data_IF_921503350956
#
_entry.id   IF_921503350956
#
_cell.length_a   1.000
_cell.length_b   1.000
_cell.length_c   1.000
_cell.angle_alpha   90.00
_cell.angle_beta   90.00
_cell.angle_gamma   90.00
#
_symmetry.space_group_name_H-M   'P 1'
#
loop_
_entity.id
_entity.type
_entity.pdbx_description
1 polymer ?
#
# COMPACT_ATOMS: atom_id res chain seq x y z
N UNK A 1 9.99 21.64 -7.05
CA UNK A 1 10.10 21.21 -5.68
C UNK A 1 9.49 21.89 -4.60
N UNK A 2 8.12 21.58 -4.37
CA UNK A 2 7.22 21.60 -3.29
C UNK A 2 6.55 20.61 -3.06
N UNK A 3 6.73 19.42 -2.31
CA UNK A 3 5.95 18.66 -2.17
C UNK A 3 4.95 18.89 -0.88
N UNK A 4 3.46 18.83 -1.56
CA UNK A 4 2.38 19.11 -0.68
C UNK A 4 1.87 17.89 -0.61
N UNK A 5 2.46 16.87 0.29
CA UNK A 5 1.85 15.29 0.65
C UNK A 5 1.06 15.74 1.87
N UNK A 6 -0.42 15.76 1.26
CA UNK A 6 -1.51 16.08 2.51
C UNK A 6 -2.04 14.32 2.90
N UNK A 7 -2.17 14.07 4.17
CA UNK A 7 -2.61 13.04 4.79
C UNK A 7 -3.80 12.68 5.16
N UNK A 8 -5.02 11.70 4.96
CA UNK A 8 -5.70 11.44 5.76
C UNK A 8 -6.21 12.13 7.39
N UNK A 9 -5.20 11.71 8.07
CA UNK A 9 -4.94 12.61 9.05
C UNK A 9 -5.27 13.92 9.92
N UNK A 10 -4.48 14.58 8.34
CA UNK A 10 -5.40 16.04 8.66
C UNK A 10 -6.32 16.55 7.81
N UNK A 11 -7.16 15.69 7.66
CA UNK A 11 -8.46 16.45 6.90
C UNK A 11 -9.17 15.89 8.86
N UNK A 12 -8.65 15.47 9.52
CA UNK A 12 -9.61 14.78 10.52
C UNK A 12 -9.30 15.67 11.78
N UNK A 13 -8.03 16.26 11.78
CA UNK A 13 -7.79 16.88 12.94
C UNK A 13 -8.08 18.18 13.51
N UNK A 14 -9.26 19.18 12.53
CA UNK A 14 -9.14 20.76 11.94
C UNK A 14 -10.97 20.40 13.22
N UNK A 15 -11.24 19.91 14.05
CA UNK A 15 -12.48 19.77 14.68
C UNK A 15 -12.29 19.51 16.11
N UNK A 16 -11.22 19.25 16.72
CA UNK A 16 -10.66 18.80 18.20
C UNK A 16 -10.25 20.30 19.02
N UNK A 17 -10.88 20.99 19.90
CA UNK A 17 -9.86 22.11 20.96
C UNK A 17 -8.52 21.21 21.51
N UNK A 18 -7.51 22.15 21.92
CA UNK A 18 -6.47 22.16 21.93
C UNK A 18 -6.11 21.61 23.48
N UNK A 19 -5.37 20.18 23.63
CA UNK A 19 -5.30 19.81 24.50
C UNK A 19 -3.97 20.45 25.08
N UNK A 20 -3.95 21.10 26.62
CA UNK A 20 -3.11 21.44 27.25
C UNK A 20 -1.71 20.18 27.86
N UNK A 21 -0.67 21.13 27.78
CA UNK A 21 0.60 20.25 28.25
C UNK A 21 0.77 20.58 29.64
N UNK A 22 1.33 19.76 30.44
CA UNK A 22 1.95 19.89 31.69
C UNK A 22 3.59 19.78 31.09
N UNK A 23 4.53 20.52 31.59
CA UNK A 23 4.98 21.26 32.87
C UNK A 23 5.77 20.27 33.69
N UNK A 24 7.11 20.63 32.82
CA UNK A 24 8.50 20.55 33.60
C UNK A 24 8.67 20.17 34.73
N UNK A 25 9.81 19.67 35.16
CA UNK A 25 11.09 20.12 36.01
C UNK A 25 12.39 19.46 35.76
N UNK A 26 13.49 20.32 36.23
CA UNK A 26 14.89 20.57 35.62
C UNK A 26 15.33 19.56 37.74
N UNK A 27 16.46 19.22 38.04
CA UNK A 27 17.97 19.18 37.39
C UNK A 27 18.63 18.04 38.00
N UNK A 28 19.58 17.41 37.82
CA UNK A 28 21.20 17.13 38.51
C UNK A 28 21.51 17.30 39.93
N UNK A 29 22.62 16.82 39.84
CA UNK A 29 23.90 16.46 39.32
C UNK A 29 24.51 15.28 40.18
N UNK A 30 25.94 15.19 39.56
CA UNK A 30 27.35 14.27 40.41
C UNK A 30 27.59 13.32 40.28
N UNK A 31 28.77 12.41 39.89
CA UNK A 31 30.09 13.05 39.59
C UNK A 31 31.07 11.82 39.27
N UNK A 32 32.34 11.90 38.68
CA UNK A 32 33.90 11.49 38.82
C UNK A 32 34.16 10.41 38.54
N UNK A 33 34.95 9.60 37.71
CA UNK A 33 36.66 10.05 38.03
C UNK A 33 37.18 9.42 36.97
N UNK A 34 38.13 10.32 35.66
CA UNK A 34 39.13 10.76 35.46
C UNK A 34 40.34 9.65 35.70
N UNK A 35 41.37 10.02 34.23
CA UNK A 35 42.58 9.40 34.39
C UNK A 35 42.73 8.70 32.93
N UNK A 36 44.12 9.13 32.17
CA UNK A 36 44.88 9.90 32.03
C UNK A 36 45.57 9.73 30.66
N UNK A 37 46.43 10.34 30.24
CA UNK A 37 47.40 10.56 28.87
C UNK A 37 48.59 10.11 28.96
N UNK A 38 49.88 10.03 28.67
CA UNK A 38 50.30 11.05 27.56
C UNK A 38 51.09 10.59 26.28
N UNK A 39 50.94 11.90 25.15
CA UNK A 39 52.41 12.29 24.38
C UNK A 39 52.90 11.10 24.03
N UNK A 40 53.24 11.36 22.23
CA UNK A 40 53.96 12.44 21.45
C UNK A 40 53.97 11.64 19.88
N UNK A 41 54.01 12.38 19.22
CA UNK A 41 54.77 13.27 18.48
C UNK A 41 54.52 13.53 17.36
N UNK A 42 54.89 14.70 16.51
CA UNK A 42 55.11 15.72 15.33
C UNK A 42 55.75 15.09 13.97
N UNK A 43 55.49 15.36 13.36
CA UNK A 43 55.85 15.65 11.63
C UNK A 43 54.61 16.45 10.07
N UNK A 44 54.88 17.48 10.05
CA UNK A 44 55.23 18.43 8.92
C UNK A 44 54.36 17.45 7.41
N UNK A 45 54.24 18.74 6.64
CA UNK A 45 54.19 19.96 5.97
C UNK A 45 53.42 19.99 4.84
N UNK A 46 53.09 20.80 3.59
CA UNK A 46 52.40 21.73 3.63
C UNK A 46 51.77 22.09 2.62
N UNK A 47 50.52 22.94 2.30
CA UNK A 47 50.36 23.97 1.13
C UNK A 47 49.59 23.20 -0.22
N UNK A 48 48.29 23.85 -0.69
CA UNK A 48 48.05 25.02 -1.39
C UNK A 48 48.36 25.68 -2.54
N UNK A 49 47.61 25.87 -3.59
CA UNK A 49 46.57 26.60 -4.00
C UNK A 49 46.70 26.32 -5.69
N UNK A 50 46.21 27.25 -5.87
CA UNK A 50 44.54 28.02 -5.99
C UNK A 50 43.28 27.83 -6.70
N UNK A 51 42.26 28.95 -6.41
CA UNK A 51 41.19 29.07 -7.40
C UNK A 51 41.59 30.08 -8.52
N UNK A 52 40.89 29.90 -10.05
CA UNK A 52 40.74 30.77 -10.80
C UNK A 52 39.43 31.90 -10.69
N UNK A 53 39.17 32.93 -10.61
CA UNK A 53 38.10 34.00 -10.46
C UNK A 53 37.44 34.19 -11.98
N UNK A 54 36.70 34.54 -12.16
CA UNK A 54 35.83 35.06 -13.21
C UNK A 54 34.67 35.80 -12.94
N UNK A 55 34.62 37.22 -12.81
CA UNK A 55 34.00 38.30 -12.86
C UNK A 55 33.43 39.13 -14.13
N UNK A 56 32.31 39.91 -14.35
CA UNK A 56 31.45 39.32 -14.78
C UNK A 56 31.04 39.93 -16.22
N UNK A 57 30.01 39.58 -17.19
CA UNK A 57 29.99 40.50 -18.39
C UNK A 57 28.09 40.12 -18.41
N UNK A 58 27.30 41.74 -18.65
CA UNK A 58 26.13 41.54 -18.89
C UNK A 58 25.80 42.06 -20.12
N UNK A 59 24.35 42.07 -20.41
CA UNK A 59 23.64 42.34 -21.71
C UNK A 59 23.61 41.45 -22.51
N UNK A 60 22.80 41.11 -23.46
CA UNK A 60 20.85 41.50 -23.96
C UNK A 60 19.98 40.58 -23.63
N UNK A 61 18.97 41.23 -23.74
CA UNK A 61 17.47 40.39 -23.98
C UNK A 61 17.27 40.20 -25.34
N UNK A 62 16.79 39.06 -25.86
CA UNK A 62 16.10 39.12 -26.90
C UNK A 62 14.86 37.96 -26.70
N UNK A 63 13.53 38.72 -26.82
CA UNK A 63 11.97 38.05 -26.19
C UNK A 63 11.91 36.84 -27.58
N UNK A 64 11.41 35.41 -26.94
CA UNK A 64 10.85 35.00 -27.83
C UNK A 64 9.59 34.54 -27.13
N UNK A 65 8.14 34.72 -27.68
CA UNK A 65 6.89 34.75 -26.88
C UNK A 65 6.58 33.18 -26.12
N UNK A 66 5.47 33.03 -25.66
CA UNK A 66 5.15 31.91 -24.93
C UNK A 66 4.27 30.85 -25.87
N UNK A 67 4.74 29.58 -26.04
CA UNK A 67 3.49 28.70 -26.18
C UNK A 67 2.45 28.46 -25.72
N UNK A 68 1.33 28.86 -26.01
CA UNK A 68 -0.27 28.99 -25.36
C UNK A 68 -0.10 27.16 -25.15
N UNK A 69 -0.34 26.65 -24.20
CA UNK A 69 -0.63 25.44 -23.94
C UNK A 69 -1.81 25.52 -23.19
N UNK A 70 -2.60 24.87 -23.93
CA UNK A 70 -4.36 24.79 -23.25
C UNK A 70 -4.21 24.45 -22.21
N UNK A 71 -5.03 24.29 -20.75
CA UNK A 71 -5.67 24.22 -19.68
C UNK A 71 -6.41 22.78 -19.93
N UNK A 72 -5.41 21.56 -19.79
CA UNK A 72 -5.59 20.20 -19.45
C UNK A 72 -5.70 20.27 -17.60
N UNK A 73 -6.92 20.16 -17.13
CA UNK A 73 -7.62 20.34 -15.67
C UNK A 73 -5.99 19.34 -14.79
N UNK A 74 -5.04 20.29 -14.25
CA UNK A 74 -3.95 19.40 -13.45
C UNK A 74 -4.57 19.07 -11.84
N UNK A 75 -4.48 18.30 -11.12
CA UNK A 75 -4.95 17.23 -10.39
C UNK A 75 -5.73 18.31 -9.52
N UNK A 76 -6.76 18.77 -9.36
CA UNK A 76 -7.33 19.10 -8.39
C UNK A 76 -7.31 18.18 -6.97
N UNK A 77 -6.58 18.11 -6.26
CA UNK A 77 -6.28 18.11 -4.84
C UNK A 77 -8.01 18.03 -3.71
N UNK A 78 -8.56 16.85 -4.12
CA UNK A 78 -9.68 16.56 -3.30
C UNK A 78 -9.07 16.68 -1.73
N UNK A 79 -8.86 17.77 -0.73
CA UNK A 79 -8.46 17.70 0.68
C UNK A 79 -9.63 17.87 1.44
N UNK A 80 -10.66 18.04 0.89
CA UNK A 80 -12.26 17.86 1.75
C UNK A 80 -13.40 17.14 1.38
N UNK A 81 -13.09 16.15 0.20
CA UNK A 81 -13.93 15.73 0.07
C UNK A 81 -14.44 14.41 0.98
N UNK A 82 -16.17 14.43 1.40
CA UNK A 82 -16.72 13.56 2.18
C UNK A 82 -16.89 12.34 1.40
N UNK A 83 -16.59 11.42 2.82
CA UNK A 83 -16.71 9.80 2.09
C UNK A 83 -18.07 9.47 1.06
N UNK A 84 -19.38 10.59 1.53
CA UNK A 84 -20.18 10.49 0.12
C UNK A 84 -19.64 11.21 -0.86
N UNK A 85 -19.16 12.13 -0.92
CA UNK A 85 -18.64 12.56 -2.22
C UNK A 85 -17.51 11.94 -2.93
N UNK A 86 -17.19 10.94 -2.35
CA UNK A 86 -16.36 9.88 -3.10
C UNK A 86 -17.11 9.21 -3.84
N UNK A 87 -18.65 8.40 -3.01
CA UNK A 87 -18.82 7.53 -3.27
C UNK A 87 -19.90 8.26 -4.77
N UNK A 88 -20.19 8.97 -4.66
CA UNK A 88 -20.93 10.03 -5.65
C UNK A 88 -20.05 10.23 -7.22
N UNK A 89 -18.79 10.00 -7.18
CA UNK A 89 -17.93 10.27 -8.20
C UNK A 89 -18.46 9.16 -9.11
N UNK A 90 -17.56 9.49 -10.20
CA UNK A 90 -18.30 8.85 -11.38
C UNK A 90 -17.13 7.69 -11.72
N UNK A 91 -16.11 7.78 -10.46
CA UNK A 91 -15.08 6.67 -10.46
C UNK A 91 -14.60 6.64 -8.71
N UNK A 92 -14.92 6.39 -7.86
CA UNK A 92 -14.76 5.96 -6.53
C UNK A 92 -13.39 5.53 -6.27
N UNK A 93 -12.70 6.52 -5.74
CA UNK A 93 -11.16 6.40 -5.84
C UNK A 93 -10.62 6.47 -3.96
N UNK A 94 -9.81 5.66 -3.22
CA UNK A 94 -9.35 5.83 -2.21
C UNK A 94 -7.66 5.97 -2.02
N UNK A 95 -7.40 6.37 -1.41
CA UNK A 95 -5.91 6.34 -1.17
C UNK A 95 -5.50 5.75 0.03
N UNK A 96 -4.80 4.59 0.27
CA UNK A 96 -4.29 4.25 1.68
C UNK A 96 -2.54 4.72 1.42
N UNK A 97 -2.41 4.69 2.49
CA UNK A 97 -0.38 4.98 3.32
C UNK A 97 -0.16 4.06 4.00
N UNK A 98 0.57 3.90 4.12
CA UNK A 98 1.67 2.62 5.33
C UNK A 98 0.67 3.23 6.60
N UNK A 99 0.73 4.26 6.98
CA UNK A 99 0.73 4.96 8.13
C UNK A 99 -1.00 4.44 8.75
N UNK A 100 -1.98 4.24 7.13
CA UNK A 100 -3.17 4.06 7.69
C UNK A 100 -3.76 2.96 8.31
N UNK A 101 -5.35 3.37 9.02
CA UNK A 101 -5.57 2.79 9.96
C UNK A 101 -6.36 1.72 9.06
N UNK A 102 -6.55 0.00 9.32
CA UNK A 102 -7.19 -0.59 8.43
C UNK A 102 -8.72 -0.75 8.73
N UNK A 103 -9.02 -0.39 10.16
CA UNK A 103 -10.55 -0.14 10.61
C UNK A 103 -10.83 0.75 9.83
N UNK A 104 -10.58 2.21 9.35
CA UNK A 104 -10.88 3.37 9.16
C UNK A 104 -10.94 3.28 7.66
N UNK A 105 -10.23 2.29 7.22
CA UNK A 105 -10.01 2.75 5.44
C UNK A 105 -11.37 1.33 5.05
N UNK A 106 -11.58 0.36 5.66
CA UNK A 106 -12.75 -0.55 5.67
C UNK A 106 -14.23 -0.07 6.16
N UNK A 107 -14.25 0.79 6.90
CA UNK A 107 -15.37 1.58 7.04
C UNK A 107 -15.53 2.82 5.68
N UNK A 108 -14.48 3.24 5.40
CA UNK A 108 -14.53 4.18 4.19
C UNK A 108 -14.96 3.19 2.68
N UNK A 109 -14.43 1.77 2.89
CA UNK A 109 -14.57 1.15 1.85
C UNK A 109 -16.37 0.52 1.58
N UNK A 110 -16.87 0.59 2.82
CA UNK A 110 -18.17 -0.45 3.11
C UNK A 110 -19.06 1.05 2.86
N UNK A 111 -18.81 2.14 3.36
CA UNK A 111 -19.92 3.57 3.11
C UNK A 111 -19.88 3.57 1.55
N UNK A 112 -18.92 3.35 0.49
CA UNK A 112 -18.24 3.41 -0.73
C UNK A 112 -19.51 2.70 -1.16
N UNK A 113 -19.24 0.93 -0.97
CA UNK A 113 -19.88 0.23 -1.47
C UNK A 113 -21.33 0.34 -1.56
N UNK A 114 -21.60 0.19 -0.37
CA UNK A 114 -23.17 0.69 -0.27
C UNK A 114 -23.77 1.88 -0.58
N UNK A 115 -23.41 2.66 -0.95
CA UNK A 115 -23.72 3.77 -1.65
C UNK A 115 -23.86 3.67 -3.08
N UNK A 116 -23.04 3.00 -3.82
CA UNK A 116 -22.80 2.76 -5.08
C UNK A 116 -24.19 1.94 -5.62
N UNK A 117 -24.21 2.92 -6.50
CA UNK A 117 -25.22 2.44 -7.69
C UNK A 117 -24.68 1.66 -9.18
N UNK A 118 -25.44 0.25 -8.60
CA UNK A 118 -25.24 -0.99 -9.57
C UNK A 118 -23.52 -1.40 -9.79
N UNK A 119 -22.99 -2.21 -10.55
CA UNK A 119 -21.83 -2.85 -10.72
C UNK A 119 -20.41 -1.79 -10.36
N UNK A 120 -20.26 -0.40 -10.05
CA UNK A 120 -19.73 0.49 -9.85
C UNK A 120 -18.38 0.35 -8.86
N UNK A 121 -17.29 -0.28 -9.28
CA UNK A 121 -16.15 -0.51 -8.90
C UNK A 121 -15.55 0.54 -7.75
N UNK A 122 -14.82 0.30 -6.97
CA UNK A 122 -14.33 0.86 -6.19
C UNK A 122 -12.58 0.64 -6.57
N UNK A 123 -11.96 1.93 -6.50
CA UNK A 123 -10.66 1.53 -6.86
C UNK A 123 -9.91 1.87 -5.53
N UNK A 124 -8.80 1.10 -5.13
CA UNK A 124 -7.83 1.68 -3.78
C UNK A 124 -6.81 1.75 -4.33
N UNK A 125 -6.12 2.65 -3.91
CA UNK A 125 -4.53 3.05 -4.98
C UNK A 125 -3.86 2.86 -2.97
N UNK A 126 -2.79 1.88 -3.59
CA UNK A 126 -1.98 1.95 -2.57
C UNK A 126 -0.10 1.54 -2.89
N UNK A 127 0.63 2.28 -2.90
CA UNK A 127 2.22 2.63 -2.89
C UNK A 127 3.07 1.82 -1.83
N UNK A 128 3.77 0.90 -2.19
CA UNK A 128 4.69 0.20 -1.49
C UNK A 128 4.09 -1.03 -0.33
N UNK A 129 5.17 -1.79 -0.09
CA UNK A 129 4.96 -3.11 0.65
C UNK A 129 3.56 -2.30 2.36
N UNK A 130 4.20 -1.31 2.76
CA UNK A 130 3.54 -0.31 4.41
C UNK A 130 2.11 -0.23 3.70
N UNK A 131 1.93 0.25 2.98
CA UNK A 131 0.06 0.46 2.17
C UNK A 131 -0.32 -0.61 1.63
N UNK A 132 -0.11 -1.24 0.79
CA UNK A 132 -0.46 -2.38 0.27
C UNK A 132 -0.83 -3.47 1.55
N UNK A 133 -0.04 -3.75 2.52
CA UNK A 133 -0.91 -4.42 3.63
C UNK A 133 -1.46 -4.11 4.31
N UNK A 134 -1.86 -2.38 4.47
CA UNK A 134 -2.74 -1.88 5.14
C UNK A 134 -4.40 -1.82 4.39
N UNK A 135 -3.72 -1.79 3.03
CA UNK A 135 -5.30 -1.85 1.54
C UNK A 135 -6.02 -3.31 1.89
N UNK A 136 -5.03 -4.29 1.90
CA UNK A 136 -5.39 -5.82 2.37
C UNK A 136 -5.94 -6.20 3.10
N UNK A 137 -5.37 -5.63 4.46
CA UNK A 137 -6.22 -5.58 5.89
C UNK A 137 -7.10 -5.42 5.61
N UNK A 138 -7.58 -3.77 5.31
CA UNK A 138 -8.74 -3.06 5.67
C UNK A 138 -10.02 -3.91 4.09
N UNK A 139 -9.31 -4.53 3.41
CA UNK A 139 -10.18 -5.38 2.79
C UNK A 139 -11.18 -6.66 3.49
N UNK A 140 -9.94 -7.28 3.78
CA UNK A 140 -10.59 -8.49 4.91
C UNK A 140 -11.81 -7.75 5.86
N UNK A 141 -10.93 -6.57 6.69
CA UNK A 141 -12.12 -6.28 7.28
C UNK A 141 -13.41 -5.70 6.57
N UNK A 142 -13.12 -4.83 5.89
CA UNK A 142 -14.60 -4.41 5.12
C UNK A 142 -15.48 -5.76 4.37
N UNK A 143 -14.71 -6.84 4.19
CA UNK A 143 -15.30 -8.26 3.53
C UNK A 143 -16.08 -8.56 5.12
N UNK A 144 -15.83 -8.73 5.87
CA UNK A 144 -16.05 -9.32 6.89
C UNK A 144 -17.33 -8.38 7.47
N UNK A 145 -17.61 -6.99 7.39
CA UNK A 145 -18.63 -6.42 7.88
C UNK A 145 -19.68 -6.87 6.63
N UNK A 146 -19.22 -6.70 5.38
CA UNK A 146 -20.32 -6.80 4.30
C UNK A 146 -21.02 -8.18 4.54
N UNK A 147 -20.25 -9.72 4.76
CA UNK A 147 -20.50 -10.79 5.04
C UNK A 147 -21.41 -11.30 5.98
N UNK A 148 -21.35 -10.07 7.47
CA UNK A 148 -22.11 -9.96 8.56
C UNK A 148 -23.55 -9.27 8.40
N UNK A 149 -23.72 -8.60 7.13
CA UNK A 149 -24.78 -8.00 6.53
C UNK A 149 -25.94 -8.86 6.30
N UNK A 150 -27.56 -8.23 6.87
CA UNK A 150 -28.76 -9.39 6.29
C UNK A 150 -28.58 -9.61 5.19
N UNK A 151 -28.35 -8.90 4.06
CA UNK A 151 -28.28 -9.27 2.89
C UNK A 151 -26.89 -9.23 2.16
N UNK A 152 -25.97 -10.53 2.76
CA UNK A 152 -24.23 -10.87 2.70
C UNK A 152 -24.00 -10.73 1.07
N UNK A 153 -22.96 -9.47 0.96
CA UNK A 153 -22.30 -9.29 -0.27
C UNK A 153 -20.76 -9.73 0.02
N UNK A 154 -20.37 -10.88 -1.03
CA UNK A 154 -18.33 -10.93 -0.98
C UNK A 154 -18.06 -9.79 -1.37
N UNK A 155 -16.92 -9.22 -1.21
CA UNK A 155 -15.76 -8.33 -1.52
C UNK A 155 -14.99 -9.12 -2.46
N UNK A 156 -15.42 -8.85 -3.70
CA UNK A 156 -13.42 -9.80 -4.97
C UNK A 156 -13.03 -8.14 -5.20
N UNK A 157 -11.97 -8.49 -5.01
CA UNK A 157 -10.50 -7.53 -5.63
C UNK A 157 -9.53 -8.23 -6.71
N UNK A 158 -9.43 -6.99 -7.55
CA UNK A 158 -8.47 -7.20 -8.81
C UNK A 158 -7.30 -6.36 -8.82
N UNK A 159 -6.10 -7.13 -8.62
CA UNK A 159 -4.79 -5.94 -8.38
C UNK A 159 -4.51 -5.45 -9.69
N UNK A 160 -4.01 -4.29 -10.07
CA UNK A 160 -4.19 -3.55 -11.52
C UNK A 160 -2.74 -2.75 -11.06
N UNK A 161 -1.36 -2.78 -12.00
CA UNK A 161 -0.39 -2.39 -11.54
C UNK A 161 -0.38 -0.92 -12.39
N UNK A 162 0.06 -0.14 -12.31
CA UNK A 162 -0.14 0.91 -13.10
C UNK A 162 1.42 0.99 -13.96
N UNK A 163 2.31 0.31 -13.91
CA UNK A 163 3.76 0.15 -14.09
C UNK A 163 3.92 -0.93 -13.95
N UNK A 164 5.50 -1.77 -14.66
CA UNK A 164 6.07 -2.85 -14.48
C UNK A 164 6.04 -3.38 -13.37
N UNK A 165 5.21 -4.44 -13.30
CA UNK A 165 5.50 -5.76 -11.64
C UNK A 165 6.77 -5.72 -11.13
N UNK A 166 7.55 -5.54 -12.12
CA UNK A 166 9.40 -5.73 -11.69
C UNK A 166 9.40 -4.83 -10.80
N UNK A 167 9.59 -3.48 -11.02
CA UNK A 167 10.29 -2.30 -10.94
C UNK A 167 9.01 -1.45 -9.77
N UNK A 168 7.81 -1.59 -10.06
CA UNK A 168 6.62 -0.21 -9.48
C UNK A 168 6.35 -1.37 -8.18
N UNK A 169 5.60 -0.55 -7.17
CA UNK A 169 4.92 -0.95 -6.19
C UNK A 169 3.92 -0.05 -6.13
N UNK A 170 3.17 0.41 -6.89
CA UNK A 170 2.12 0.96 -7.30
C UNK A 170 0.89 0.27 -8.30
N UNK A 171 0.30 -0.39 -6.77
CA UNK A 171 -1.59 -0.67 -7.23
C UNK A 171 -2.23 -0.23 -7.04
N UNK A 172 -3.57 -0.35 -7.87
CA UNK A 172 -4.85 -0.11 -7.41
C UNK A 172 -5.55 -1.28 -7.62
N UNK A 173 -5.94 -1.38 -6.83
CA UNK A 173 -7.39 -2.60 -6.87
C UNK A 173 -8.13 -2.21 -6.93
N UNK A 174 -9.33 -2.78 -7.64
CA UNK A 174 -10.82 -2.64 -8.41
C UNK A 174 -10.77 -3.33 -7.43
N UNK A 175 -12.13 -2.89 -6.93
CA UNK A 175 -12.91 -3.67 -5.51
C UNK A 175 -14.23 -3.78 -6.12
N UNK A 176 -15.09 -4.65 -6.44
CA UNK A 176 -16.32 -4.96 -6.31
C UNK A 176 -17.18 -6.20 -5.84
N UNK A 177 -18.62 -5.54 -5.37
CA UNK A 177 -19.42 -6.78 -4.99
C UNK A 177 -19.57 -7.88 -6.05
N UNK A 178 -19.63 -9.09 -5.33
CA UNK A 178 -19.90 -10.53 -5.48
C UNK A 178 -20.89 -10.89 -4.43
N UNK A 179 -22.25 -11.73 -5.49
CA UNK A 179 -23.03 -11.92 -5.10
C UNK A 179 -23.01 -13.59 -4.93
N UNK A 180 -21.95 -13.99 -5.45
CA UNK A 180 -20.98 -15.42 -5.03
C UNK A 180 -20.51 -15.36 -3.96
N UNK A 181 -20.87 -16.11 -3.04
CA UNK A 181 -20.32 -16.21 -1.68
C UNK A 181 -18.38 -16.81 -1.62
N UNK A 182 -17.44 -16.26 -1.66
CA UNK A 182 -16.19 -17.44 -1.98
C UNK A 182 -15.93 -17.89 -0.36
N UNK A 183 -16.32 -19.03 0.12
CA UNK A 183 -15.51 -19.51 1.65
C UNK A 183 -14.96 -20.56 1.47
N UNK A 184 -13.21 -20.23 2.03
CA UNK A 184 -12.50 -20.88 1.55
C UNK A 184 -11.51 -21.15 2.65
N UNK A 185 -11.46 -21.64 3.36
CA UNK A 185 -10.47 -22.23 4.77
C UNK A 185 -9.58 -22.30 4.22
N UNK A 186 -8.13 -21.78 5.35
CA UNK A 186 -6.81 -22.45 5.02
C UNK A 186 -6.69 -23.90 5.45
N UNK A 187 -6.05 -24.17 4.39
CA UNK A 187 -5.71 -25.80 4.02
C UNK A 187 -3.79 -25.72 4.30
N UNK A 188 -3.20 -27.10 4.59
CA UNK A 188 -1.95 -27.39 4.38
C UNK A 188 -0.80 -27.05 3.90
N UNK A 189 -2.51 -27.85 2.35
CA UNK A 189 -1.60 -27.58 0.67
C UNK A 189 -2.06 -25.85 0.12
N UNK A 190 -2.00 -25.17 0.83
CA UNK A 190 -2.09 -24.07 0.47
C UNK A 190 -0.51 -23.61 -0.10
N UNK A 191 -0.47 -22.59 -1.11
CA UNK A 191 0.82 -21.72 -1.24
C UNK A 191 0.82 -20.46 -0.02
N UNK A 192 2.12 -20.48 0.22
CA UNK A 192 3.20 -19.85 0.97
C UNK A 192 3.88 -18.78 0.55
N UNK A 193 3.78 -17.10 0.87
CA UNK A 193 4.87 -16.63 0.72
C UNK A 193 5.61 -15.90 1.92
N UNK A 194 7.20 -15.91 1.42
CA UNK A 194 7.79 -15.55 2.76
C UNK A 194 8.46 -14.25 2.18
N UNK A 195 9.64 -13.32 2.57
CA UNK A 195 10.20 -12.13 2.44
C UNK A 195 10.96 -12.81 0.65
N UNK A 196 11.54 -13.93 0.80
CA UNK A 196 12.65 -14.33 0.00
C UNK A 196 11.94 -15.51 -1.28
N UNK A 197 10.67 -15.10 -1.06
CA UNK A 197 10.15 -15.63 -2.18
C UNK A 197 10.35 -15.38 -3.65
N UNK A 198 10.47 -15.97 -5.02
CA UNK A 198 10.22 -15.45 -6.40
C UNK A 198 8.59 -15.46 -6.57
N UNK A 199 8.48 -14.21 -6.69
CA UNK A 199 7.55 -13.55 -8.01
C UNK A 199 7.18 -14.36 -8.78
N UNK A 200 7.83 -14.85 -9.89
CA UNK A 200 7.29 -15.57 -10.87
C UNK A 200 7.25 -17.16 -10.74
N UNK A 201 8.20 -17.37 -9.59
CA UNK A 201 7.49 -18.86 -9.70
C UNK A 201 6.31 -19.15 -8.69
N UNK A 202 5.71 -18.50 -7.58
CA UNK A 202 4.69 -17.96 -7.17
C UNK A 202 3.96 -17.93 -8.40
N UNK A 203 3.77 -17.12 -9.14
CA UNK A 203 2.96 -16.56 -10.31
C UNK A 203 2.87 -18.13 -11.24
N UNK A 204 3.56 -18.98 -11.14
CA UNK A 204 3.84 -20.19 -12.13
C UNK A 204 3.24 -21.41 -11.34
N UNK A 205 3.24 -21.49 -10.13
CA UNK A 205 2.50 -22.17 -9.03
C UNK A 205 1.04 -22.41 -8.79
N UNK A 206 0.66 -20.98 -9.10
CA UNK A 206 -0.83 -20.55 -9.02
C UNK A 206 -1.28 -20.55 -10.55
N UNK A 207 -0.72 -20.48 -11.65
CA UNK A 207 -1.28 -20.28 -12.42
C UNK A 207 -0.92 -21.63 -13.32
N UNK A 208 -0.32 -22.74 -12.61
CA UNK A 208 -0.32 -24.06 -13.11
C UNK A 208 -1.57 -25.03 -12.12
N UNK A 209 -2.15 -24.57 -10.92
CA UNK A 209 -3.06 -25.31 -10.43
C UNK A 209 -4.28 -24.46 -10.82
N UNK A 210 -4.38 -23.54 -11.58
CA UNK A 210 -5.63 -22.71 -11.75
C UNK A 210 -5.74 -23.41 -12.99
N UNK A 211 -4.90 -23.76 -13.62
CA UNK A 211 -4.83 -24.48 -15.37
C UNK A 211 -5.50 -26.20 -14.82
N UNK A 212 -4.94 -26.31 -13.46
CA UNK A 212 -5.25 -27.65 -13.67
C UNK A 212 -6.94 -28.46 -13.30
N UNK A 213 -7.12 -26.74 -12.51
CA UNK A 213 -8.95 -27.15 -12.23
C UNK A 213 -8.66 -26.94 -10.62
N UNK A 214 -7.77 -26.77 -9.93
CA UNK A 214 -7.31 -26.62 -9.08
C UNK A 214 -7.91 -25.42 -7.36
N UNK A 215 -8.42 -25.40 -6.85
CA UNK A 215 -8.58 -24.13 -6.07
C UNK A 215 -7.50 -23.40 -5.42
N UNK A 216 -6.40 -22.47 -5.27
CA UNK A 216 -5.86 -21.80 -4.92
C UNK A 216 -6.06 -21.06 -3.78
N UNK A 217 -5.43 -20.83 -2.61
CA UNK A 217 -4.81 -19.33 -1.63
C UNK A 217 -3.57 -19.66 -1.35
N UNK A 218 -3.23 -18.17 -0.99
CA UNK A 218 -2.14 -18.52 -0.50
C UNK A 218 -1.91 -17.72 0.55
N UNK A 219 -1.46 -18.29 1.59
CA UNK A 219 -1.55 -17.35 3.02
C UNK A 219 -0.09 -17.00 3.55
N UNK A 220 -0.17 -15.63 4.15
CA UNK A 220 0.79 -14.61 4.26
C UNK A 220 1.18 -14.09 5.57
N UNK A 221 2.16 -13.76 5.71
CA UNK A 221 1.94 -12.51 6.74
C UNK A 221 3.29 -11.87 6.89
N UNK A 222 2.86 -10.38 6.82
CA UNK A 222 3.89 -9.07 7.18
C UNK A 222 4.02 -8.44 5.39
N UNK A 223 4.16 -7.44 5.39
CA UNK A 223 3.88 -6.43 4.28
C UNK A 223 4.66 -7.19 3.55
N UNK A 224 6.14 -7.26 3.29
CA UNK A 224 6.76 -7.90 1.99
C UNK A 224 6.33 -8.66 1.39
N UNK A 225 6.25 -10.21 2.00
CA UNK A 225 6.07 -11.33 1.81
C UNK A 225 4.14 -10.62 1.13
N UNK A 226 3.39 -10.06 1.70
CA UNK A 226 1.66 -9.80 0.92
C UNK A 226 2.28 -8.68 -0.55
N UNK A 227 3.17 -8.03 -0.44
CA UNK A 227 3.49 -7.34 -1.93
C UNK A 227 3.45 -8.39 -2.82
N UNK A 228 4.28 -9.57 -2.70
CA UNK A 228 5.28 -10.47 -3.29
C UNK A 228 3.87 -11.37 -3.66
N UNK A 229 2.58 -11.59 -2.66
CA UNK A 229 1.61 -12.38 -3.33
C UNK A 229 0.91 -11.31 -4.36
N UNK A 230 0.60 -10.62 -3.95
CA UNK A 230 -0.42 -9.02 -4.88
C UNK A 230 0.35 -9.29 -6.34
N UNK A 231 1.85 -8.80 -6.22
CA UNK A 231 2.47 -9.37 -7.25
C UNK A 231 2.78 -10.58 -8.56
N UNK A 232 2.44 -11.36 -7.54
CA UNK A 232 2.58 -13.14 -8.09
C UNK A 232 1.28 -13.25 -8.91
N UNK A 233 0.28 -12.73 -8.13
CA UNK A 233 -1.59 -12.87 -8.81
C UNK A 233 -1.41 -12.24 -9.88
N UNK A 234 -1.05 -10.83 -9.63
CA UNK A 234 -1.25 -10.29 -11.25
C UNK A 234 -0.30 -10.76 -12.23
N UNK A 235 1.29 -10.95 -11.54
CA UNK A 235 1.73 -12.13 -13.01
C UNK A 235 1.28 -13.58 -13.18
N UNK A 236 0.39 -13.87 -11.94
CA UNK A 236 -0.55 -14.65 -12.66
C UNK A 236 -1.60 -14.31 -13.82
N UNK A 237 -2.48 -13.70 -13.60
CA UNK A 237 -2.98 -13.11 -14.52
C UNK A 237 -2.73 -12.87 -15.83
N UNK A 238 -1.52 -12.17 -16.29
CA UNK A 238 -0.47 -11.89 -17.46
C UNK A 238 -0.54 -13.44 -18.01
N UNK A 239 -0.49 -14.64 -17.27
CA UNK A 239 -0.14 -16.03 -17.78
C UNK A 239 -1.59 -16.32 -18.09
N UNK A 240 -2.33 -16.28 -17.86
CA UNK A 240 -3.75 -16.85 -17.87
C UNK A 240 -4.44 -15.79 -18.80
N UNK A 241 -4.29 -14.85 -19.18
CA UNK A 241 -5.08 -13.66 -20.31
C UNK A 241 -4.87 -14.81 -21.66
N UNK A 242 -4.09 -15.17 -21.89
CA UNK A 242 -3.55 -16.35 -23.25
C UNK A 242 -4.81 -17.25 -23.02
N UNK A 243 -4.85 -18.09 -22.03
CA UNK A 243 -6.68 -19.13 -22.07
C UNK A 243 -7.48 -18.43 -21.86
N UNK A 244 -7.85 -16.94 -21.69
CA UNK A 244 -8.92 -16.09 -21.67
C UNK A 244 -9.67 -17.03 -20.12
N UNK A 245 -8.78 -16.50 -19.18
CA UNK A 245 -9.27 -17.04 -17.86
C UNK A 245 -8.97 -16.01 -16.91
N UNK A 246 -9.89 -14.96 -16.36
CA UNK A 246 -9.18 -13.61 -15.24
C UNK A 246 -9.48 -14.44 -13.77
N UNK A 247 -8.72 -13.53 -13.08
CA UNK A 247 -8.49 -14.01 -11.79
C UNK A 247 -8.55 -12.62 -11.08
N UNK A 248 -9.45 -13.18 -9.93
CA UNK A 248 -9.91 -12.45 -9.19
C UNK A 248 -9.64 -13.19 -7.62
N UNK A 249 -9.52 -12.15 -6.27
CA UNK A 249 -9.50 -12.71 -4.87
C UNK A 249 -10.44 -12.09 -4.52
N UNK A 250 -10.55 -12.98 -2.95
CA UNK A 250 -10.85 -12.63 -1.88
C UNK A 250 -9.75 -13.02 -0.87
N UNK A 251 -10.02 -11.72 0.07
CA UNK A 251 -9.00 -11.69 1.11
C UNK A 251 -9.62 -11.82 2.61
N UNK A 252 -8.87 -12.88 3.37
CA UNK A 252 -9.41 -12.98 5.36
C UNK A 252 -8.32 -12.45 6.04
N UNK A 253 -8.93 -13.03 7.15
CA UNK A 253 -7.84 -12.39 8.41
C UNK A 253 -8.10 -13.83 8.82
N UNK A 254 -6.88 -14.47 8.93
CA UNK A 254 -6.71 -16.34 9.75
C UNK A 254 -6.23 -15.95 10.80
N UNK A 255 -6.26 -16.76 11.85
CA UNK A 255 -4.72 -16.86 13.09
C UNK A 255 -5.08 -17.97 12.98
N UNK A 256 -3.73 -18.66 12.70
CA UNK A 256 -3.05 -19.81 12.18
C UNK A 256 -1.90 -20.62 13.92
N UNK A 257 -1.75 -21.33 13.71
CA UNK A 257 -0.85 -21.86 14.27
C UNK A 257 0.65 -21.47 13.77
N UNK A 258 2.15 -20.44 14.63
CA UNK A 258 3.30 -20.07 14.09
C UNK A 258 3.64 -21.44 13.55
N UNK A 259 4.20 -21.92 12.86
CA UNK A 259 5.34 -23.49 12.51
C UNK A 259 6.94 -22.95 13.45
N UNK A 260 7.09 -21.42 13.40
CA UNK A 260 8.22 -21.20 14.12
C UNK A 260 7.78 -20.81 15.63
N UNK A 261 6.78 -20.67 15.72
CA UNK A 261 6.79 -20.23 17.20
C UNK A 261 5.59 -21.37 17.74
N UNK A 262 6.38 -22.38 19.09
CA UNK A 262 5.78 -23.59 19.48
C UNK A 262 4.87 -22.84 21.00
N UNK A 263 3.63 -22.88 20.04
CA UNK A 263 2.05 -22.69 20.90
C UNK A 263 1.71 -21.42 21.07
N UNK A 264 2.04 -20.35 19.77
CA UNK A 264 1.81 -19.33 19.65
C UNK A 264 0.67 -19.26 18.39
N UNK A 265 -0.32 -18.64 18.45
CA UNK A 265 -0.92 -18.37 17.31
C UNK A 265 -0.66 -16.70 16.61
N UNK A 266 -0.27 -17.08 15.56
CA UNK A 266 -0.05 -15.90 14.31
C UNK A 266 -1.19 -15.42 13.61
N UNK A 267 -1.60 -13.88 13.76
CA UNK A 267 -2.71 -13.59 11.98
C UNK A 267 -1.75 -13.74 11.28
N UNK A 268 -2.48 -14.09 10.26
CA UNK A 268 -1.98 -14.32 8.63
C UNK A 268 -3.16 -13.67 7.51
N UNK A 269 -2.83 -13.05 6.31
CA UNK A 269 -3.61 -12.85 5.91
C UNK A 269 -3.52 -13.96 4.45
N UNK A 270 -5.08 -14.39 4.45
CA UNK A 270 -5.50 -15.38 3.27
C UNK A 270 -5.82 -15.04 1.87
N UNK A 271 -5.62 -15.19 1.04
CA UNK A 271 -5.93 -14.74 -0.28
C UNK A 271 -6.58 -15.75 -0.90
N UNK A 272 -7.51 -16.38 -0.60
CA UNK A 272 -8.13 -16.74 -1.50
C UNK A 272 -8.31 -16.93 -3.41
N UNK A 273 -7.95 -17.75 -4.24
CA UNK A 273 -7.60 -17.39 -5.49
C UNK A 273 -9.12 -17.51 -6.02
N UNK A 274 -9.51 -16.76 -7.48
CA UNK A 274 -11.10 -17.29 -7.93
C UNK A 274 -10.50 -16.80 -9.62
N UNK A 275 -10.63 -17.98 -10.13
CA UNK A 275 -10.53 -17.79 -11.80
C UNK A 275 -12.14 -17.93 -12.23
N UNK A 276 -12.33 -17.29 -12.85
CA UNK A 276 -13.73 -17.00 -13.92
C UNK A 276 -13.16 -17.80 -15.76
N UNK A 277 -13.65 -18.36 -16.17
CA UNK A 277 -13.25 -18.56 -17.62
C UNK A 277 -13.93 -17.19 -18.31
N UNK A 278 -13.18 -16.17 -19.17
CA UNK A 278 -14.04 -15.40 -19.70
C UNK A 278 -14.75 -16.21 -21.32
#
# INVERSE_FOLDING_TARGET
MANIDISLDDIISAKAPPRRAPGGRRAAPRAAAAAAAPRAAAATAPRAAPRAARTPRAAANTRAAPYRRGGAAEGEHMANASVADVAHSSRPLLKVKGESRPNTVAGAICSVLRQARGDAALAVLATGPAAINQAMKAMAIARKYLLEEPTPVDLVCTPVFEQDVRAGSNVSFQVSKSSKIIEREPLEEDLAAKEKTDVFKLAGAIAGRIRDGEEVAVTTKGAIPVLVVVKAIATAQDYLSEAEISLKFVVSIVDLENPEIRDATSTYLHFAIVSEKN
#
